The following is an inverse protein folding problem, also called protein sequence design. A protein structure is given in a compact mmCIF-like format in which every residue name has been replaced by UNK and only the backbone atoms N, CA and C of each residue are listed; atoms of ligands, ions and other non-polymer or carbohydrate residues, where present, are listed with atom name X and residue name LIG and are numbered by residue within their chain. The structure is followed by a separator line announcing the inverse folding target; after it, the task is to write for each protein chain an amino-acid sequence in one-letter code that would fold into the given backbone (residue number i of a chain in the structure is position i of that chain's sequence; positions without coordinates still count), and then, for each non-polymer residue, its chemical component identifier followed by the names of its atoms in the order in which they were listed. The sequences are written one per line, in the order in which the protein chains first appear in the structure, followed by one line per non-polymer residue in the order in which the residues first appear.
data_IF_004831333164
#
_entry.id   IF_004831333164
#
_cell.length_a   1.000
_cell.length_b   1.000
_cell.length_c   1.000
_cell.angle_alpha   90.00
_cell.angle_beta   90.00
_cell.angle_gamma   90.00
#
_symmetry.space_group_name_H-M   'P 1'
#
loop_
_entity.id
_entity.type
_entity.pdbx_description
1 polymer ?
#
# COMPACT_ATOMS: atom_id res chain seq x y z
N UNK A 1 37.49 -33.93 -14.18
CA UNK A 1 36.50 -33.29 -13.03
C UNK A 1 36.54 -31.78 -13.00
N UNK A 2 35.22 -31.28 -14.05
CA UNK A 2 34.85 -30.05 -13.95
C UNK A 2 33.74 -30.04 -13.13
N UNK A 3 33.86 -28.84 -12.26
CA UNK A 3 33.00 -28.92 -11.18
C UNK A 3 32.52 -27.37 -11.72
N UNK A 4 31.36 -27.82 -12.07
CA UNK A 4 30.23 -26.14 -12.51
C UNK A 4 29.41 -25.76 -11.56
N UNK A 5 30.46 -24.03 -11.51
CA UNK A 5 29.92 -23.31 -10.71
C UNK A 5 28.61 -22.87 -11.13
N UNK A 6 27.07 -23.27 -10.53
CA UNK A 6 26.45 -22.39 -10.94
C UNK A 6 25.93 -20.87 -10.53
N UNK A 7 27.02 -19.86 -11.38
CA UNK A 7 26.55 -18.48 -11.07
C UNK A 7 24.91 -18.04 -11.12
N UNK A 8 24.43 -17.61 -9.96
CA UNK A 8 23.19 -17.04 -10.30
C UNK A 8 23.12 -15.74 -10.86
N UNK A 9 22.88 -15.59 -11.85
CA UNK A 9 22.89 -14.62 -12.93
C UNK A 9 21.72 -13.47 -12.32
N UNK A 10 22.33 -12.91 -11.60
CA UNK A 10 21.20 -11.68 -10.40
C UNK A 10 21.87 -10.48 -11.42
N UNK A 11 20.55 -10.01 -11.97
CA UNK A 11 20.76 -8.55 -12.56
C UNK A 11 21.38 -7.50 -11.60
N UNK A 12 23.18 -6.92 -12.10
CA UNK A 12 23.16 -5.76 -11.49
C UNK A 12 22.09 -5.03 -10.88
N UNK A 13 22.41 -4.05 -10.15
CA UNK A 13 21.33 -3.08 -9.61
C UNK A 13 21.57 -2.26 -10.14
N UNK A 14 20.41 -1.28 -10.30
CA UNK A 14 20.75 0.31 -11.36
C UNK A 14 20.43 1.45 -10.41
N UNK A 15 20.91 2.27 -10.04
CA UNK A 15 20.77 3.03 -9.37
C UNK A 15 19.24 3.49 -9.31
N UNK A 16 17.94 4.52 -8.66
CA UNK A 16 16.92 5.26 -8.99
C UNK A 16 17.21 6.47 -9.18
N UNK A 17 17.00 7.68 -9.65
CA UNK A 17 16.84 8.79 -9.70
C UNK A 17 15.91 10.06 -9.71
N UNK A 18 15.90 10.95 -9.05
CA UNK A 18 14.62 11.62 -9.25
C UNK A 18 14.52 12.38 -10.45
N UNK A 19 13.28 11.77 -11.23
CA UNK A 19 12.30 12.17 -11.93
C UNK A 19 11.90 13.73 -12.41
N UNK A 20 11.24 13.77 -11.63
CA UNK A 20 9.84 14.78 -11.48
C UNK A 20 9.28 14.69 -9.90
N UNK A 21 9.34 15.99 -9.42
CA UNK A 21 8.66 16.27 -7.88
C UNK A 21 7.27 16.74 -8.59
N UNK A 22 5.99 16.47 -7.96
CA UNK A 22 4.88 17.02 -8.04
C UNK A 22 4.29 17.54 -7.32
N UNK A 23 3.48 19.01 -7.58
CA UNK A 23 2.79 19.53 -6.15
C UNK A 23 1.47 20.00 -6.76
N UNK A 24 0.75 19.77 -6.17
CA UNK A 24 -0.82 19.95 -6.22
C UNK A 24 -1.45 20.03 -5.16
N UNK A 25 -1.17 19.50 -3.88
CA UNK A 25 -1.90 18.67 -2.78
C UNK A 25 -1.66 20.25 -1.85
N UNK A 26 -2.50 20.26 -0.94
CA UNK A 26 -2.52 21.36 -0.18
C UNK A 26 -2.11 20.66 1.62
N UNK A 27 -2.02 19.83 2.05
CA UNK A 27 -1.71 19.38 2.80
C UNK A 27 -1.05 17.87 2.56
N UNK A 28 -0.76 17.19 3.63
CA UNK A 28 0.26 16.02 3.13
C UNK A 28 -0.07 15.39 2.10
N UNK A 29 0.48 14.09 1.42
CA UNK A 29 -0.04 13.55 0.49
C UNK A 29 0.11 11.87 1.39
N UNK A 30 -0.93 11.58 1.65
CA UNK A 30 -1.18 10.16 2.44
C UNK A 30 -0.98 8.88 1.72
N UNK A 31 -0.84 8.62 0.54
CA UNK A 31 -1.14 7.52 -0.45
C UNK A 31 -0.79 7.98 -1.80
N UNK A 32 0.27 6.60 -2.61
CA UNK A 32 -0.10 7.16 -3.74
C UNK A 32 0.20 5.80 -4.50
N UNK A 33 -0.41 5.61 -5.69
CA UNK A 33 -0.74 4.22 -5.96
C UNK A 33 -0.57 4.27 -7.67
N UNK A 34 0.20 3.90 -8.31
CA UNK A 34 -0.22 3.31 -9.59
C UNK A 34 -1.03 2.91 -10.22
N UNK A 35 -2.04 2.64 -11.18
CA UNK A 35 -2.76 1.83 -11.85
C UNK A 35 -2.67 0.79 -12.49
N UNK A 36 -3.64 -0.68 -12.54
CA UNK A 36 -3.21 -1.53 -12.85
C UNK A 36 -2.43 -1.34 -13.90
N UNK A 37 -2.88 -1.26 -14.81
CA UNK A 37 -1.83 -1.01 -16.31
C UNK A 37 -0.79 -0.02 -16.38
N UNK A 38 -0.33 0.79 -15.14
CA UNK A 38 0.24 1.54 -15.22
C UNK A 38 0.60 2.65 -16.19
N UNK A 39 -0.73 3.15 -16.60
CA UNK A 39 -1.31 4.41 -17.43
C UNK A 39 -1.60 6.15 -16.63
N UNK A 40 -1.80 5.29 -14.99
CA UNK A 40 -2.18 6.88 -14.30
C UNK A 40 -1.63 6.33 -12.98
N UNK A 41 -1.32 7.55 -12.24
CA UNK A 41 -1.27 7.37 -11.15
C UNK A 41 -1.88 8.31 -10.11
N UNK A 42 -2.60 7.53 -9.10
CA UNK A 42 -3.07 8.60 -8.35
C UNK A 42 -2.67 8.98 -6.55
N UNK A 43 -3.11 10.10 -6.46
CA UNK A 43 -2.53 10.67 -4.70
C UNK A 43 -3.70 10.68 -4.32
N UNK A 44 -3.70 10.64 -2.90
CA UNK A 44 -4.67 10.87 -1.79
C UNK A 44 -3.75 11.90 -0.44
N UNK A 45 -4.96 12.75 -0.07
CA UNK A 45 -5.01 14.01 0.79
C UNK A 45 -5.41 14.01 1.71
N UNK A 46 -4.83 14.44 2.87
CA UNK A 46 -5.70 15.42 4.16
C UNK A 46 -6.34 16.63 3.85
N UNK A 47 -5.84 17.16 2.32
CA UNK A 47 -6.53 18.11 1.83
C UNK A 47 -8.06 17.71 1.62
N UNK A 48 -8.82 16.49 1.31
CA UNK A 48 -9.54 16.07 1.24
C UNK A 48 -9.80 15.60 -0.41
N UNK A 49 -9.03 15.37 -0.96
CA UNK A 49 -8.88 15.40 -2.50
C UNK A 49 -8.07 14.06 -2.89
N UNK A 50 -8.65 13.40 -4.23
CA UNK A 50 -7.50 12.77 -4.97
C UNK A 50 -7.19 13.00 -6.08
N UNK A 51 -6.18 13.47 -6.41
CA UNK A 51 -5.68 13.65 -7.83
C UNK A 51 -5.07 12.45 -8.59
N UNK A 52 -5.94 12.35 -9.89
CA UNK A 52 -5.21 11.81 -11.24
C UNK A 52 -3.84 12.50 -12.35
N UNK A 53 -3.04 11.69 -12.63
CA UNK A 53 -2.26 11.77 -12.83
C UNK A 53 -1.56 11.05 -14.13
N UNK A 54 -1.39 11.25 -15.47
CA UNK A 54 -0.60 10.78 -16.12
C UNK A 54 0.58 10.04 -15.80
N UNK A 55 0.85 8.85 -15.87
CA UNK A 55 1.99 8.19 -15.50
C UNK A 55 2.79 8.51 -16.57
N UNK A 56 2.65 9.02 -17.78
CA UNK A 56 3.54 8.78 -18.94
C UNK A 56 4.49 10.15 -18.94
N UNK A 57 3.06 11.09 -18.58
CA UNK A 57 3.18 12.96 -19.13
C UNK A 57 3.75 13.11 -17.70
N UNK A 58 3.59 12.71 -16.45
CA UNK A 58 3.68 13.28 -15.20
C UNK A 58 2.62 14.59 -15.12
N UNK A 59 1.47 14.79 -15.63
CA UNK A 59 0.54 15.90 -16.21
C UNK A 59 -0.46 15.64 -14.91
N UNK A 60 -1.21 16.49 -14.37
CA UNK A 60 -2.32 16.33 -13.96
C UNK A 60 -3.64 16.67 -14.60
N UNK A 61 -4.27 15.31 -14.38
CA UNK A 61 -5.47 14.94 -15.13
C UNK A 61 -7.20 15.43 -14.62
N UNK A 62 -7.21 14.66 -13.10
CA UNK A 62 -8.54 15.32 -12.85
C UNK A 62 -8.11 15.09 -11.04
N UNK A 63 -9.18 15.95 -10.37
CA UNK A 63 -9.08 16.22 -9.16
C UNK A 63 -10.48 16.12 -8.57
N UNK A 64 -10.47 14.69 -7.65
CA UNK A 64 -11.84 13.89 -7.58
C UNK A 64 -12.26 14.47 -5.96
N UNK A 65 -12.77 15.32 -5.99
CA UNK A 65 -13.52 16.33 -4.68
C UNK A 65 -14.98 15.81 -4.55
N UNK A 66 -15.17 15.26 -3.22
CA UNK A 66 -16.40 15.20 -2.07
C UNK A 66 -16.27 14.49 -0.67
N UNK A 67 -15.06 14.21 -0.53
CA UNK A 67 -14.58 13.66 0.80
C UNK A 67 -14.88 15.02 1.90
N UNK A 68 -15.54 14.61 3.08
CA UNK A 68 -15.48 15.85 4.13
C UNK A 68 -13.95 15.97 4.92
N UNK A 69 -13.44 14.72 5.44
CA UNK A 69 -12.43 14.49 6.16
C UNK A 69 -11.31 13.96 4.83
N UNK A 70 -10.00 14.14 5.78
CA UNK A 70 -9.14 13.62 5.26
C UNK A 70 -8.86 12.43 4.37
N UNK A 71 -8.29 12.24 3.54
CA UNK A 71 -8.08 10.53 2.82
C UNK A 71 -6.42 9.86 3.18
N UNK A 72 -6.85 8.73 3.92
CA UNK A 72 -5.94 8.21 4.61
C UNK A 72 -5.11 6.99 3.30
N UNK A 73 -6.07 6.66 2.73
CA UNK A 73 -5.79 5.48 1.61
C UNK A 73 -6.56 5.33 0.15
N UNK A 74 -5.93 5.25 -0.97
CA UNK A 74 -6.50 4.79 -2.21
C UNK A 74 -6.42 3.19 -2.64
N UNK A 75 -7.22 2.64 -3.48
CA UNK A 75 -7.04 1.60 -4.13
C UNK A 75 -7.36 1.85 -5.67
N UNK A 76 -6.89 0.87 -7.11
CA UNK A 76 -7.45 0.79 -8.18
C UNK A 76 -8.30 -0.06 -8.21
N UNK A 77 -9.35 -0.64 -8.57
CA UNK A 77 -9.81 -1.72 -9.64
C UNK A 77 -8.56 -2.45 -10.18
N UNK A 78 -9.30 -3.32 -10.86
CA UNK A 78 -8.01 -4.28 -11.47
C UNK A 78 -7.91 -4.10 -12.91
N UNK A 79 -9.15 -3.39 -13.50
CA UNK A 79 -9.20 -2.51 -14.99
C UNK A 79 -8.73 -1.23 -15.49
N UNK A 80 -8.08 -0.51 -13.83
CA UNK A 80 -7.75 0.72 -14.03
C UNK A 80 -9.21 1.74 -13.91
N UNK A 81 -10.39 0.97 -14.45
CA UNK A 81 -11.78 2.32 -14.65
C UNK A 81 -11.93 2.84 -13.32
N UNK A 82 -11.47 2.68 -12.20
CA UNK A 82 -12.25 2.88 -10.76
C UNK A 82 -11.19 2.66 -9.70
N UNK A 83 -11.54 3.81 -8.84
CA UNK A 83 -10.43 4.00 -7.60
C UNK A 83 -11.45 4.64 -6.12
N UNK A 84 -10.96 3.25 -5.35
CA UNK A 84 -11.91 3.38 -3.81
C UNK A 84 -11.19 4.09 -2.83
N UNK A 85 -11.18 5.30 -2.46
CA UNK A 85 -10.79 6.16 -1.29
C UNK A 85 -11.43 6.02 0.08
N UNK A 86 -10.62 5.80 1.13
CA UNK A 86 -10.68 5.75 2.56
C UNK A 86 -10.32 7.22 3.55
N UNK A 87 -11.95 7.42 3.74
CA UNK A 87 -11.96 8.65 4.22
C UNK A 87 -11.89 8.98 5.90
N UNK A 88 -11.34 9.93 7.20
CA UNK A 88 -11.68 10.61 7.72
C UNK A 88 -12.84 10.63 8.31
N UNK A 89 -13.82 10.55 7.08
CA UNK A 89 -15.35 11.05 7.00
C UNK A 89 -16.25 10.10 6.88
N UNK A 90 -15.37 9.20 7.91
CA UNK A 90 -16.10 7.99 7.90
C UNK A 90 -16.67 7.12 6.92
N UNK A 91 -16.56 7.53 5.83
CA UNK A 91 -16.64 6.38 4.16
C UNK A 91 -15.64 5.78 3.57
N UNK A 92 -15.96 5.10 2.70
CA UNK A 92 -14.88 4.87 1.25
C UNK A 92 -15.78 5.65 0.21
N UNK A 93 -15.67 5.89 -0.66
CA UNK A 93 -16.01 6.32 -2.09
C UNK A 93 -15.28 5.42 -2.93
N UNK A 94 -16.17 5.48 -4.09
CA UNK A 94 -15.81 4.66 -5.24
C UNK A 94 -15.91 5.64 -6.50
N UNK A 95 -14.98 6.19 -7.29
CA UNK A 95 -14.64 7.07 -8.32
C UNK A 95 -14.63 6.53 -9.70
N UNK A 96 -15.31 6.73 -10.89
CA UNK A 96 -14.59 6.84 -11.79
C UNK A 96 -13.65 7.77 -12.38
N UNK A 97 -12.35 6.86 -12.45
CA UNK A 97 -11.52 8.05 -12.99
C UNK A 97 -11.37 8.52 -14.01
N UNK A 98 -11.81 8.25 -15.05
CA UNK A 98 -11.89 9.11 -16.37
C UNK A 98 -13.15 10.42 -16.20
N UNK A 99 -14.17 10.52 -15.55
CA UNK A 99 -14.91 11.07 -15.79
C UNK A 99 -14.86 11.96 -14.33
N UNK A 100 -13.96 11.61 -13.28
CA UNK A 100 -14.03 12.16 -11.75
C UNK A 100 -14.83 12.56 -11.13
N UNK A 101 -16.15 11.44 -11.83
CA UNK A 101 -17.62 11.29 -10.81
C UNK A 101 -17.11 10.33 -9.74
N UNK A 102 -17.99 10.39 -8.54
CA UNK A 102 -18.03 9.84 -7.46
C UNK A 102 -19.44 8.92 -7.92
N UNK A 103 -19.19 7.82 -7.79
CA UNK A 103 -20.23 6.75 -8.45
C UNK A 103 -21.05 5.92 -7.22
N UNK A 104 -20.30 5.66 -6.43
CA UNK A 104 -20.68 5.26 -5.18
C UNK A 104 -20.39 5.66 -3.64
N UNK A 105 -21.06 6.14 -2.86
CA UNK A 105 -20.17 6.05 -1.14
C UNK A 105 -20.55 4.98 -0.73
N UNK A 106 -19.69 4.41 0.81
CA UNK A 106 -19.99 3.16 1.17
C UNK A 106 -19.86 3.64 2.88
N UNK A 107 -21.31 3.55 3.52
CA UNK A 107 -21.40 3.76 4.84
C UNK A 107 -21.16 2.04 5.70
N UNK A 108 -20.82 2.65 7.39
CA UNK A 108 -21.14 1.41 8.33
C UNK A 108 -19.71 1.51 8.96
N UNK A 109 -18.64 1.71 8.97
CA UNK A 109 -17.71 2.24 9.80
C UNK A 109 -18.17 3.49 10.85
N UNK A 110 -17.73 3.12 11.87
CA UNK A 110 -18.07 3.84 12.82
C UNK A 110 -16.60 4.99 13.63
N UNK A 111 -15.96 4.86 12.69
CA UNK A 111 -14.61 5.77 12.93
C UNK A 111 -14.15 5.64 11.59
N UNK A 112 -13.18 6.90 12.19
CA UNK A 112 -12.18 7.00 10.28
C UNK A 112 -12.08 5.44 9.35
N UNK A 113 -11.98 5.57 8.61
CA UNK A 113 -11.58 4.74 7.06
C UNK A 113 -10.06 4.74 7.17
N UNK A 114 -9.37 3.54 7.00
CA UNK A 114 -8.31 4.18 7.37
C UNK A 114 -7.21 3.15 6.20
N UNK A 115 -7.45 1.93 5.86
CA UNK A 115 -7.22 1.30 4.54
C UNK A 115 -8.26 0.27 4.26
N UNK A 116 -7.59 0.60 2.38
CA UNK A 116 -8.91 0.11 1.53
C UNK A 116 -8.11 -0.86 0.52
N UNK A 117 -8.87 -2.16 0.06
CA UNK A 117 -8.40 -2.76 -1.11
C UNK A 117 -8.99 -2.97 -2.20
N UNK A 118 -9.32 -3.53 -3.20
CA UNK A 118 -10.24 -3.95 -4.45
C UNK A 118 -9.38 -5.71 -3.98
N UNK A 119 -10.16 -6.75 -4.31
CA UNK A 119 -9.99 -8.26 -4.63
C UNK A 119 -9.75 -8.13 -6.21
N UNK A 120 -8.76 -9.06 -6.57
CA UNK A 120 -8.43 -9.02 -7.92
C UNK A 120 -9.85 -8.92 -9.07
N UNK A 121 -10.88 -9.64 -8.74
CA UNK A 121 -11.75 -9.64 -9.72
C UNK A 121 -12.57 -8.11 -9.72
N UNK A 122 -12.62 -7.29 -8.64
CA UNK A 122 -12.98 -6.19 -8.40
C UNK A 122 -14.33 -5.85 -8.14
N UNK A 123 -14.80 -6.88 -7.68
CA UNK A 123 -16.46 -7.42 -7.15
C UNK A 123 -16.39 -7.02 -5.92
N UNK A 124 -15.67 -6.81 -5.04
CA UNK A 124 -15.45 -6.80 -4.01
C UNK A 124 -14.08 -5.70 -3.38
N UNK A 125 -14.56 -4.97 -2.11
CA UNK A 125 -13.74 -3.93 -1.74
C UNK A 125 -13.55 -4.16 -0.35
N UNK A 126 -12.34 -4.64 0.88
CA UNK A 126 -11.99 -4.61 1.50
C UNK A 126 -11.67 -3.25 2.51
N UNK A 127 -12.21 -2.54 3.38
CA UNK A 127 -11.90 -2.06 4.47
C UNK A 127 -11.45 -2.23 6.13
N UNK A 128 -10.32 -1.67 6.30
CA UNK A 128 -9.82 -1.20 7.77
C UNK A 128 -10.32 -0.01 8.27
N UNK A 129 -10.57 -0.07 10.01
CA UNK A 129 -11.11 1.17 10.39
C UNK A 129 -10.60 1.35 11.79
N UNK A 130 -10.32 2.65 12.00
CA UNK A 130 -10.05 2.85 14.05
C UNK A 130 -11.29 2.42 14.55
N UNK A 131 -12.39 2.08 14.19
CA UNK A 131 -13.35 1.25 15.01
C UNK A 131 -13.27 -0.13 15.07
N UNK A 132 -11.81 -0.99 14.63
CA UNK A 132 -11.58 -1.96 14.54
C UNK A 132 -12.22 -2.67 13.86
N UNK A 133 -12.98 -2.75 12.88
CA UNK A 133 -13.39 -4.14 12.30
C UNK A 133 -12.42 -3.82 10.64
N UNK A 134 -12.69 -4.96 10.28
CA UNK A 134 -12.24 -5.05 8.73
C UNK A 134 -14.12 -5.48 8.20
N UNK A 135 -14.33 -4.73 6.79
CA UNK A 135 -15.24 -4.76 6.16
C UNK A 135 -15.31 -5.01 4.62
N UNK A 136 -15.99 -6.27 4.73
CA UNK A 136 -16.06 -6.49 2.87
C UNK A 136 -17.67 -6.19 2.28
N UNK A 137 -17.23 -5.36 1.33
CA UNK A 137 -18.35 -4.71 0.25
C UNK A 137 -18.55 -5.04 -0.95
N UNK A 138 -19.72 -5.64 -1.66
CA UNK A 138 -20.34 -5.72 -2.77
C UNK A 138 -19.88 -4.26 -3.86
N UNK A 139 -19.14 -4.46 -4.46
CA UNK A 139 -18.95 -2.88 -5.41
C UNK A 139 -20.23 -2.49 -5.79
N UNK A 140 -21.09 -3.79 -6.73
CA UNK A 140 -22.20 -3.40 -7.40
C UNK A 140 -23.28 -2.93 -6.93
N UNK A 141 -23.45 -3.20 -5.41
CA UNK A 141 -24.45 -2.83 -4.54
C UNK A 141 -24.36 -1.57 -3.62
N UNK A 142 -22.49 -1.52 -3.26
CA UNK A 142 -22.58 -0.67 -2.30
C UNK A 142 -22.52 -1.40 -0.67
N UNK A 143 -23.31 -2.11 -0.73
CA UNK A 143 -23.76 -2.66 0.69
C UNK A 143 -22.38 -3.89 1.03
N UNK A 144 -22.44 -3.51 2.68
CA UNK A 144 -21.52 -4.69 3.59
C UNK A 144 -21.68 -5.79 3.08
N UNK A 145 -21.19 -7.00 2.83
CA UNK A 145 -21.21 -8.12 2.64
C UNK A 145 -20.87 -8.80 4.30
N UNK A 146 -19.92 -8.18 4.68
CA UNK A 146 -19.29 -8.93 5.97
C UNK A 146 -18.41 -7.41 6.70
N UNK A 147 -19.07 -7.95 8.34
CA UNK A 147 -18.15 -6.62 9.20
C UNK A 147 -17.69 -7.89 10.14
N UNK A 148 -16.34 -7.82 10.39
CA UNK A 148 -15.37 -8.71 10.99
C UNK A 148 -14.91 -7.33 12.24
N UNK A 149 -14.74 -8.27 13.58
CA UNK A 149 -14.95 -6.93 14.94
C UNK A 149 -13.28 -8.44 14.77
N UNK A 150 -12.28 -7.69 14.14
CA UNK A 150 -11.29 -8.39 13.57
C UNK A 150 -9.98 -7.89 14.39
N UNK A 151 -10.01 -6.74 15.37
CA UNK A 151 -8.78 -6.41 15.99
C UNK A 151 -9.49 -5.76 17.39
N UNK A 152 -8.31 -5.45 18.41
CA UNK A 152 -8.61 -4.73 19.36
C UNK A 152 -8.34 -3.41 19.39
N UNK A 153 -7.37 -3.19 18.58
CA UNK A 153 -7.25 -1.71 18.31
C UNK A 153 -7.35 -1.11 17.04
N UNK A 154 -6.99 0.03 16.53
CA UNK A 154 -7.39 0.22 14.81
C UNK A 154 -6.62 -0.35 13.93
N UNK A 155 -7.29 -0.77 12.76
CA UNK A 155 -6.41 -1.43 11.49
C UNK A 155 -6.11 -0.29 10.81
N UNK A 156 -4.52 -1.03 10.69
CA UNK A 156 -3.90 -0.27 9.61
C UNK A 156 -3.83 -0.79 8.31
N UNK A 157 -3.93 -1.50 7.84
CA UNK A 157 -3.56 -2.29 6.08
C UNK A 157 -4.93 -4.02 6.27
N UNK A 158 -5.25 -3.43 5.31
CA UNK A 158 -5.91 -4.95 4.61
C UNK A 158 -5.72 -4.86 2.98
N UNK A 159 -5.69 -6.39 2.45
CA UNK A 159 -5.18 -6.83 1.42
C UNK A 159 -5.66 -7.68 1.01
N UNK A 160 -6.10 -8.28 -0.24
CA UNK A 160 -6.59 -9.33 -0.54
C UNK A 160 -5.08 -9.96 -1.05
N UNK A 161 -4.91 -11.54 -1.50
CA UNK A 161 -3.98 -12.34 -2.08
C UNK A 161 -4.74 -12.40 -3.78
N UNK A 162 -3.56 -13.15 -3.97
CA UNK A 162 -3.58 -13.07 -5.36
C UNK A 162 -4.39 -13.56 -6.05
N UNK A 163 -5.82 -14.19 -5.74
CA UNK A 163 -6.48 -15.35 -6.37
C UNK A 163 -7.73 -14.43 -5.63
N UNK A 164 -7.61 -13.46 -4.71
CA UNK A 164 -8.97 -13.37 -3.78
C UNK A 164 -9.67 -13.72 -3.04
N UNK A 165 -9.49 -15.20 -2.48
CA UNK A 165 -9.39 -15.77 -1.74
C UNK A 165 -9.46 -15.71 -0.14
N UNK A 166 -8.00 -14.78 0.14
CA UNK A 166 -7.75 -14.31 1.55
C UNK A 166 -7.38 -12.89 1.37
N UNK A 167 -7.92 -12.67 2.90
CA UNK A 167 -7.35 -11.25 3.29
C UNK A 167 -6.69 -10.95 4.44
N UNK A 168 -5.62 -10.24 4.66
CA UNK A 168 -4.72 -9.96 5.54
C UNK A 168 -4.97 -8.83 6.23
N UNK A 169 -5.33 -9.10 7.28
CA UNK A 169 -5.02 -7.36 7.94
C UNK A 169 -3.67 -7.23 9.11
N UNK A 170 -3.56 -6.06 9.48
CA UNK A 170 -2.61 -5.76 10.63
C UNK A 170 -3.22 -4.69 11.32
N UNK A 171 -2.75 -4.55 12.53
CA UNK A 171 -3.73 -3.38 13.61
C UNK A 171 -2.45 -3.20 14.35
N UNK A 172 -2.75 -1.99 14.95
CA UNK A 172 -2.35 -1.63 16.02
C UNK A 172 -1.86 -2.06 16.96
N UNK A 173 -2.82 -3.20 17.67
CA UNK A 173 -3.03 -4.29 18.76
C UNK A 173 -1.27 -5.16 18.54
N UNK A 174 -0.49 -4.99 17.27
CA UNK A 174 0.35 -5.98 17.00
C UNK A 174 0.17 -7.44 16.53
N UNK A 175 -1.20 -7.65 16.09
CA UNK A 175 -1.78 -8.54 15.37
C UNK A 175 -2.04 -8.80 14.16
N UNK A 176 -1.28 -9.49 13.84
CA UNK A 176 -1.79 -9.82 11.82
C UNK A 176 -2.45 -11.01 11.61
N UNK A 177 -3.60 -11.36 11.12
CA UNK A 177 -4.80 -12.24 10.76
C UNK A 177 -5.06 -12.69 9.39
N UNK A 178 -5.40 -13.36 8.81
CA UNK A 178 -5.77 -13.99 7.53
C UNK A 178 -7.11 -14.66 8.15
N UNK A 179 -7.90 -13.90 6.75
CA UNK A 179 -9.44 -13.97 6.93
C UNK A 179 -9.87 -15.13 5.74
N UNK A 180 -11.09 -15.56 5.66
CA UNK A 180 -11.49 -16.06 4.33
C UNK A 180 -12.35 -14.46 3.76
N UNK A 181 -12.23 -14.37 2.42
CA UNK A 181 -12.67 -13.57 1.96
C UNK A 181 -14.13 -13.83 1.37
N UNK A 182 -14.78 -14.99 1.48
CA UNK A 182 -15.60 -15.16 1.17
C UNK A 182 -16.98 -15.54 2.43
N UNK A 183 -16.19 -15.89 3.52
CA UNK A 183 -16.92 -16.15 4.87
C UNK A 183 -17.06 -15.02 5.70
N UNK A 184 -15.99 -14.18 5.70
CA UNK A 184 -15.06 -13.48 6.75
C UNK A 184 -14.76 -14.49 8.01
N UNK A 185 -14.46 -15.65 7.74
CA UNK A 185 -14.15 -16.37 8.90
C UNK A 185 -12.91 -16.05 9.15
N UNK A 186 -12.28 -16.50 10.60
CA UNK A 186 -11.20 -16.07 10.74
C UNK A 186 -10.00 -17.29 10.39
N UNK A 187 -9.02 -17.60 9.30
CA UNK A 187 -8.32 -18.82 9.31
C UNK A 187 -6.77 -18.81 10.02
N UNK A 188 -6.21 -17.89 10.27
CA UNK A 188 -5.09 -18.11 11.02
C UNK A 188 -4.65 -16.23 11.83
N UNK A 189 -4.14 -16.26 13.26
CA UNK A 189 -3.48 -15.53 13.50
C UNK A 189 -1.95 -15.58 13.21
N UNK A 190 -0.96 -14.57 12.26
CA UNK A 190 0.04 -15.41 12.10
C UNK A 190 0.86 -14.69 12.48
N UNK A 191 0.67 -13.35 13.10
CA UNK A 191 1.20 -13.00 14.42
C UNK A 191 0.58 -12.16 15.47
N UNK A 192 0.76 -13.38 16.83
CA UNK A 192 -0.43 -12.58 18.23
C UNK A 192 0.15 -11.64 18.80
N UNK A 193 -1.20 -10.63 19.72
CA UNK A 193 -0.81 -9.16 19.82
C UNK A 193 -0.02 -9.10 20.69
N UNK A 194 1.36 -9.76 20.84
CA UNK A 194 2.16 -9.54 21.98
C UNK A 194 3.35 -8.68 21.98
N UNK A 195 3.49 -8.08 20.45
CA UNK A 195 4.27 -7.58 20.13
C UNK A 195 4.11 -6.19 19.77
N UNK A 196 5.33 -5.42 19.16
CA UNK A 196 5.15 -4.16 18.39
C UNK A 196 3.67 -3.76 17.64
N UNK A 197 3.20 -2.52 17.75
CA UNK A 197 2.30 -2.58 16.52
C UNK A 197 2.73 -2.37 15.16
N UNK A 198 1.52 -3.45 14.16
CA UNK A 198 1.90 -3.49 13.32
C UNK A 198 1.57 -2.38 12.47
N UNK A 199 1.62 -1.41 11.32
CA UNK A 199 1.70 -0.80 10.32
C UNK A 199 1.62 -1.01 9.17
N UNK A 200 1.74 -1.80 9.05
CA UNK A 200 1.65 -2.60 7.39
C UNK A 200 1.69 -3.69 7.21
N UNK A 201 0.74 -4.47 6.33
CA UNK A 201 0.73 -5.82 5.85
C UNK A 201 0.29 -6.17 4.48
N UNK A 202 1.17 -6.70 3.68
CA UNK A 202 0.28 -7.11 2.33
C UNK A 202 1.18 -8.04 1.76
N UNK A 203 0.39 -9.23 0.81
CA UNK A 203 0.36 -10.41 0.25
C UNK A 203 1.62 -9.97 -0.57
N UNK A 204 3.09 -10.65 -0.59
CA UNK A 204 3.62 -11.13 -1.91
C UNK A 204 3.02 -10.93 -3.38
N UNK A 205 3.74 -10.67 -4.70
CA UNK A 205 2.88 -11.11 -6.00
C UNK A 205 2.54 -12.16 -6.17
N UNK A 206 3.36 -12.95 -5.86
CA UNK A 206 2.95 -14.52 -5.75
C UNK A 206 2.44 -15.48 -4.93
N UNK A 207 1.58 -14.15 -4.02
CA UNK A 207 0.83 -15.36 -2.78
C UNK A 207 1.17 -15.62 -2.11
N UNK A 208 2.22 -16.06 -2.15
CA UNK A 208 3.07 -17.15 -1.11
C UNK A 208 3.53 -16.64 0.43
N UNK A 209 4.08 -15.51 0.16
CA UNK A 209 4.23 -14.47 1.56
C UNK A 209 3.40 -12.86 1.66
N UNK A 210 4.16 -12.90 2.86
CA UNK A 210 3.44 -11.40 3.77
C UNK A 210 4.58 -10.56 4.10
N UNK A 211 4.55 -9.33 3.88
CA UNK A 211 5.37 -7.99 3.88
C UNK A 211 4.60 -7.38 5.41
N UNK A 212 5.54 -7.44 6.79
CA UNK A 212 4.93 -7.04 7.28
C UNK A 212 6.13 -5.90 8.08
N UNK A 213 5.38 -4.73 7.98
CA UNK A 213 6.09 -3.36 9.30
C UNK A 213 5.49 -3.19 9.90
N UNK A 214 6.40 -3.19 11.40
CA UNK A 214 6.21 -3.18 12.68
C UNK A 214 7.16 -1.66 13.22
N UNK A 215 6.38 -1.30 14.13
CA UNK A 215 7.29 -0.16 14.62
C UNK A 215 8.03 0.03 15.54
N UNK A 216 9.04 -0.88 15.39
CA UNK A 216 10.08 -0.86 15.92
C UNK A 216 11.23 -1.01 14.95
N UNK A 217 11.34 -0.25 13.73
CA UNK A 217 12.34 -0.04 12.49
C UNK A 217 12.41 -0.87 11.73
N UNK A 218 11.43 -1.99 11.68
CA UNK A 218 11.76 -3.40 10.84
C UNK A 218 10.59 -3.75 9.63
N UNK A 219 11.36 -4.08 8.59
CA UNK A 219 10.22 -4.96 7.92
C UNK A 219 10.49 -6.61 7.91
N UNK A 220 9.65 -7.21 8.00
CA UNK A 220 9.57 -8.94 7.76
C UNK A 220 8.92 -9.34 6.76
N UNK A 221 9.53 -10.36 6.20
CA UNK A 221 8.80 -11.51 5.10
C UNK A 221 8.51 -12.51 5.85
N UNK A 222 6.95 -12.96 5.62
CA UNK A 222 6.54 -14.33 6.60
C UNK A 222 6.21 -14.85 5.39
N UNK A 223 6.50 -16.60 5.42
CA UNK A 223 6.04 -17.51 4.83
C UNK A 223 4.75 -17.73 5.97
N UNK A 224 3.60 -17.16 5.25
CA UNK A 224 2.28 -17.95 5.90
C UNK A 224 2.14 -19.39 6.26
N UNK A 225 1.91 -20.11 5.25
CA UNK A 225 1.84 -20.91 5.14
C UNK A 225 2.35 -22.26 6.66
N UNK A 226 3.87 -21.43 6.84
CA UNK A 226 4.49 -22.21 8.04
C UNK A 226 4.17 -21.45 9.39
N UNK A 227 3.60 -20.22 8.57
CA UNK A 227 3.65 -19.10 10.16
C UNK A 227 5.54 -18.66 10.79
N UNK A 228 6.35 -18.63 9.62
CA UNK A 228 7.89 -18.55 10.52
C UNK A 228 8.13 -17.30 9.26
N UNK A 229 8.99 -15.94 9.81
CA UNK A 229 9.52 -14.78 9.55
C UNK A 229 10.59 -15.55 8.32
N UNK A 230 11.08 -15.68 7.18
CA UNK A 230 12.18 -15.74 6.30
C UNK A 230 13.18 -14.40 6.15
N UNK A 231 12.48 -12.97 6.50
CA UNK A 231 13.46 -12.49 6.26
C UNK A 231 13.73 -11.23 6.99
N UNK A 232 14.42 -10.24 7.11
CA UNK A 232 14.17 -8.62 7.87
C UNK A 232 14.74 -7.76 6.81
N UNK A 233 14.09 -6.72 7.05
CA UNK A 233 14.86 -5.18 6.02
C UNK A 233 14.92 -4.30 7.52
N UNK A 234 15.96 -4.01 7.43
CA UNK A 234 16.48 -2.64 8.51
C UNK A 234 17.52 -1.66 7.38
N UNK A 235 17.56 -0.93 8.66
CA UNK A 235 18.19 0.70 7.97
C UNK A 235 17.07 1.63 7.94
N UNK A 236 16.11 1.61 7.64
CA UNK A 236 15.01 2.80 7.32
C UNK A 236 14.67 2.89 9.28
N UNK A 237 13.99 4.17 9.12
CA UNK A 237 13.18 4.64 10.85
C UNK A 237 11.57 4.52 10.21
N UNK A 238 11.09 3.57 11.36
CA UNK A 238 9.44 3.40 11.42
C UNK A 238 9.02 3.39 12.73
N UNK A 239 8.61 4.33 13.46
CA UNK A 239 8.37 4.25 15.02
C UNK A 239 7.08 4.54 14.93
N UNK A 240 6.48 5.50 14.11
CA UNK A 240 5.55 6.36 14.37
C UNK A 240 3.93 6.16 13.17
N UNK A 241 4.82 6.21 12.33
CA UNK A 241 3.76 6.27 11.27
C UNK A 241 3.42 5.14 10.40
N UNK A 242 2.17 4.67 10.14
CA UNK A 242 2.13 3.36 8.98
C UNK A 242 2.45 3.53 7.71
N UNK A 243 3.67 3.15 7.50
CA UNK A 243 4.18 3.41 5.88
C UNK A 243 4.21 2.59 5.07
N UNK A 244 3.57 2.46 3.70
CA UNK A 244 3.66 1.32 3.08
C UNK A 244 4.72 1.30 2.57
N UNK A 245 4.52 -0.20 1.66
CA UNK A 245 5.66 -0.47 1.16
C UNK A 245 5.23 -1.27 0.05
N UNK A 246 6.03 -1.83 -1.03
CA UNK A 246 5.64 -2.09 -2.17
C UNK A 246 6.93 -3.22 -2.50
N UNK A 247 6.33 -4.06 -3.46
CA UNK A 247 7.24 -5.45 -4.55
C UNK A 247 7.67 -4.37 -5.35
N UNK A 248 9.22 -4.46 -6.15
CA UNK A 248 9.52 -4.28 -7.56
C UNK A 248 9.72 -5.30 -7.98
N UNK A 249 9.44 -6.26 -9.65
CA UNK A 249 9.78 -6.83 -9.71
C UNK A 249 10.11 -7.37 -11.27
N UNK A 250 10.10 -5.69 -11.77
CA UNK A 250 10.04 -5.06 -13.57
C UNK A 250 11.74 -5.27 -13.57
N UNK A 251 12.93 -5.39 -12.41
CA UNK A 251 14.24 -5.50 -12.94
C UNK A 251 14.78 -6.23 -11.83
N UNK A 252 14.30 -7.14 -11.63
CA UNK A 252 14.86 -8.22 -10.32
C UNK A 252 13.93 -7.94 -9.05
N UNK A 253 14.43 -8.40 -7.90
CA UNK A 253 13.59 -8.36 -7.22
C UNK A 253 13.73 -7.66 -5.38
N UNK A 254 12.92 -6.38 -5.64
CA UNK A 254 12.95 -5.74 -4.67
C UNK A 254 11.82 -5.40 -3.68
N UNK A 255 12.89 -4.99 -2.66
CA UNK A 255 11.16 -4.15 -1.65
C UNK A 255 11.50 -2.06 -1.15
N UNK A 256 10.50 -1.78 -1.56
CA UNK A 256 10.77 -0.68 -1.52
C UNK A 256 9.61 -0.34 -0.16
N UNK A 257 10.61 0.84 0.61
CA UNK A 257 9.96 1.48 1.55
C UNK A 257 9.70 2.54 1.83
N UNK A 258 9.03 3.96 2.40
CA UNK A 258 9.13 5.45 2.67
C UNK A 258 9.58 5.16 4.31
N UNK A 259 9.81 6.11 4.90
CA UNK A 259 10.38 6.26 6.02
C UNK A 259 10.61 7.60 6.82
N UNK A 260 10.78 7.69 8.27
CA UNK A 260 10.70 9.17 8.96
C UNK A 260 11.73 9.33 8.73
N UNK A 261 12.70 8.70 8.06
CA UNK A 261 13.82 10.06 7.51
C UNK A 261 13.93 10.91 6.79
N UNK A 262 12.79 11.00 5.98
CA UNK A 262 12.42 11.68 4.39
C UNK A 262 13.03 11.10 3.34
N UNK A 263 13.42 9.38 3.55
CA UNK A 263 14.01 9.07 2.73
C UNK A 263 13.43 7.75 2.18
N UNK A 264 13.31 7.34 0.42
CA UNK A 264 13.12 6.05 0.21
C UNK A 264 13.91 4.95 0.38
N UNK A 265 13.49 3.93 0.65
CA UNK A 265 14.47 2.76 1.00
C UNK A 265 14.37 1.36 -0.30
N UNK A 266 15.27 1.26 -0.42
CA UNK A 266 15.28 0.20 -1.37
C UNK A 266 16.20 -1.28 -1.18
N UNK A 267 15.66 -2.34 -1.26
CA UNK A 267 16.46 -3.68 -0.59
C UNK A 267 16.33 -4.41 -1.84
N UNK A 268 17.43 -5.44 -1.83
CA UNK A 268 17.06 -6.37 -2.61
C UNK A 268 16.23 -7.79 -1.83
N UNK A 269 15.00 -8.42 -2.57
CA UNK A 269 14.40 -9.28 -1.54
C UNK A 269 15.49 -10.34 -1.06
N UNK A 270 16.67 -10.39 -0.91
CA UNK A 270 17.13 -11.77 -0.44
C UNK A 270 18.67 -11.03 0.85
N UNK A 271 18.56 -9.59 0.44
CA UNK A 271 19.42 -8.95 1.70
C UNK A 271 18.50 -8.21 2.47
N UNK A 272 19.81 -8.16 4.06
CA UNK A 272 19.39 -6.95 4.89
C UNK A 272 18.98 -5.71 4.71
N UNK A 273 19.90 -5.10 4.47
CA UNK A 273 20.73 -4.09 4.40
C UNK A 273 20.34 -3.20 2.53
N UNK A 274 20.06 -1.96 3.13
CA UNK A 274 19.37 -1.05 1.84
C UNK A 274 20.51 -1.21 1.02
N UNK A 275 20.10 -1.32 -0.71
CA UNK A 275 20.55 -1.23 -1.73
C UNK A 275 21.10 0.47 -1.82
N UNK A 276 19.89 0.97 -1.83
CA UNK A 276 19.58 2.37 -2.12
C UNK A 276 18.62 3.22 -1.03
N UNK A 277 19.34 4.57 -0.66
CA UNK A 277 18.15 5.29 -0.05
C UNK A 277 18.20 6.38 -0.90
N UNK A 278 17.39 7.26 -1.44
CA UNK A 278 16.50 7.86 -1.96
C UNK A 278 16.24 9.37 -1.50
N UNK A 279 16.83 10.54 -1.02
CA UNK A 279 17.00 11.51 -0.94
C UNK A 279 16.03 12.31 -1.50
N UNK A 280 15.15 13.40 -1.22
CA UNK A 280 14.55 14.46 -1.72
C UNK A 280 13.27 15.21 -0.84
N UNK A 281 12.45 14.54 -0.60
CA UNK A 281 11.35 14.57 0.27
C UNK A 281 12.23 15.57 1.28
N UNK A 282 10.93 16.32 2.01
CA UNK A 282 11.21 17.16 2.78
C UNK A 282 10.53 16.66 4.36
N UNK A 283 9.72 16.15 4.65
CA UNK A 283 9.23 15.53 5.78
C UNK A 283 8.98 13.59 5.61
N UNK A 284 8.89 12.90 6.44
CA UNK A 284 8.30 11.47 6.23
C UNK A 284 7.82 11.05 5.26
N UNK A 285 8.30 10.35 4.57
CA UNK A 285 7.85 9.29 3.81
C UNK A 285 6.57 8.53 3.84
N UNK A 286 5.57 8.65 3.82
CA UNK A 286 4.37 8.21 4.00
C UNK A 286 4.10 6.58 3.38
N UNK A 287 4.61 6.67 1.89
CA UNK A 287 3.36 5.77 0.87
C UNK A 287 4.71 5.95 0.05
N UNK A 288 4.52 4.45 -0.65
CA UNK A 288 5.58 4.03 -2.00
C UNK A 288 4.65 3.49 -2.98
N UNK A 289 5.07 3.70 -3.89
CA UNK A 289 4.38 2.28 -5.18
C UNK A 289 5.33 2.14 -6.41
N UNK A 290 4.98 0.81 -6.66
CA UNK A 290 5.86 0.94 -7.89
C UNK A 290 5.31 0.56 -9.04
N UNK A 291 5.67 0.97 -9.66
CA UNK A 291 4.90 0.60 -11.52
C UNK A 291 5.10 -0.51 -11.80
N UNK A 292 3.56 -1.10 -12.60
CA UNK A 292 3.57 -2.58 -12.32
C UNK A 292 4.31 -3.05 -13.84
N UNK A 293 5.18 -2.27 -14.47
CA UNK A 293 5.74 -2.68 -15.67
C UNK A 293 6.61 -1.70 -16.47
N UNK A 294 7.61 -0.58 -15.41
CA UNK A 294 8.46 -0.22 -15.73
C UNK A 294 9.16 0.19 -14.67
N UNK A 295 10.46 0.57 -14.45
CA UNK A 295 11.21 0.71 -13.08
C UNK A 295 11.08 2.09 -12.98
N UNK A 296 9.96 2.46 -12.27
CA UNK A 296 9.40 3.53 -11.49
C UNK A 296 8.89 3.70 -10.41
N UNK A 297 9.26 4.25 -9.77
CA UNK A 297 8.81 4.41 -7.85
C UNK A 297 8.02 5.74 -7.87
N UNK A 298 6.85 5.89 -7.39
CA UNK A 298 6.13 7.12 -6.96
C UNK A 298 6.18 6.81 -5.76
N UNK A 299 6.61 8.15 -4.50
CA UNK A 299 6.45 8.81 -2.94
C UNK A 299 6.13 9.93 -2.67
N UNK A 300 5.47 9.44 -2.12
CA UNK A 300 4.64 10.67 -1.53
C UNK A 300 4.85 11.14 0.33
N UNK A 301 4.98 12.44 0.41
CA UNK A 301 5.77 13.17 1.48
C UNK A 301 4.41 13.60 2.58
N UNK A 302 4.65 13.74 3.25
CA UNK A 302 3.41 14.97 4.78
C UNK A 302 4.22 16.14 4.79
N UNK A 303 3.37 16.66 5.70
CA UNK A 303 2.59 18.01 5.47
C UNK A 303 4.02 19.48 5.54
N UNK A 304 5.24 18.90 5.79
CA UNK A 304 6.25 19.52 6.28
C UNK A 304 6.85 19.48 4.05
N UNK A 305 6.26 18.45 3.20
CA UNK A 305 6.83 17.90 1.76
C UNK A 305 5.16 17.92 0.65
N UNK A 306 4.67 17.55 1.09
CA UNK A 306 3.12 17.64 0.56
C UNK A 306 3.67 17.33 -1.14
N UNK A 307 4.72 16.49 -1.43
CA UNK A 307 4.57 16.58 -3.07
C UNK A 307 4.11 14.76 -3.01
N UNK A 308 4.30 14.19 -4.36
CA UNK A 308 4.76 13.22 -4.97
C UNK A 308 6.33 12.94 -5.75
N UNK A 309 6.56 12.30 -5.44
CA UNK A 309 8.17 12.66 -6.35
C UNK A 309 8.42 10.86 -7.18
N UNK A 310 8.78 11.58 -8.16
CA UNK A 310 8.30 10.04 -9.21
C UNK A 310 9.89 9.68 -9.47
N UNK A 311 10.44 8.71 -9.34
CA UNK A 311 11.83 8.59 -9.53
C UNK A 311 11.78 6.65 -10.30
N UNK A 312 13.38 6.83 -11.28
CA UNK A 312 13.32 5.88 -12.66
C UNK A 312 14.86 5.53 -12.01
N UNK A 313 14.75 4.37 -13.04
CA UNK A 313 15.82 3.53 -12.92
C UNK A 313 16.24 3.24 -14.50
N UNK A 314 17.54 3.83 -14.74
CA UNK A 314 17.79 3.92 -16.37
C UNK A 314 18.50 2.44 -16.54
N UNK A 315 18.01 1.99 -17.72
CA UNK A 315 18.40 0.42 -18.24
C UNK A 315 19.08 0.75 -19.29
#
# INVERSE_FOLDING_TARGET
MASGGGGSNSLPYRPYRLLRTLAAHDRAVSCVKFSSDGTLLASASLDKTLIVWSSQTLTLKSRLVGHSGGISDLAWSSDSHYICSASDDLTLRIWDAQSAECVKTLRGHTDLVFCVNFNPQSNLIVSGSFDETVRIWDVKTGRPLHTIAAHSMPVTSVYFNRDGSLIVSGSHDGSCKIWASDTGALLKTLIEDNGPAISFAKFSPNGKYILVATLDDTLKLWNYSTGKSLKIYTGHVNKVYCIASAFSVTYGKYIVSGSEDKCVYVWDLQGKNPLQKLEGHTDTVISVSCHPNENKIASAGLDXDRTVRIWVQDI
#
